data_IF_656717266684
#
_entry.id   IF_656717266684
#
_cell.length_a   1.000
_cell.length_b   1.000
_cell.length_c   1.000
_cell.angle_alpha   90.00
_cell.angle_beta   90.00
_cell.angle_gamma   90.00
#
_symmetry.space_group_name_H-M   'P 1'
#
loop_
_entity.id
_entity.type
_entity.pdbx_description
1 polymer ?
#
# COMPACT_ATOMS: atom_id res chain seq x y z
N UNK A 1 -2.30 23.63 2.60
CA UNK A 1 -3.45 24.29 2.90
C UNK A 1 -5.11 23.94 2.24
N UNK A 2 -4.62 23.37 0.57
CA UNK A 2 -5.86 22.81 0.41
C UNK A 2 -6.74 21.49 0.57
N UNK A 3 -5.78 20.51 1.31
CA UNK A 3 -6.01 19.13 1.38
C UNK A 3 -6.59 19.04 2.93
N UNK A 4 -6.42 20.28 3.58
CA UNK A 4 -6.85 20.17 4.78
C UNK A 4 -8.54 20.68 4.63
N UNK A 5 -8.62 21.75 3.70
CA UNK A 5 -10.03 22.38 3.07
C UNK A 5 -10.67 21.32 2.79
N UNK A 6 -10.33 20.23 1.85
CA UNK A 6 -10.61 19.66 1.13
C UNK A 6 -11.46 18.01 2.19
N UNK A 7 -9.93 17.87 3.31
CA UNK A 7 -10.68 17.07 4.42
C UNK A 7 -12.00 17.33 4.92
N UNK A 8 -11.93 18.94 5.33
CA UNK A 8 -12.62 19.38 6.16
C UNK A 8 -14.25 19.31 5.66
N UNK A 9 -14.20 19.61 4.16
CA UNK A 9 -15.58 19.25 3.25
C UNK A 9 -15.96 17.82 3.10
N UNK A 10 -15.57 16.56 3.06
CA UNK A 10 -15.57 15.57 2.86
C UNK A 10 -15.51 14.17 4.55
N UNK A 11 -15.38 15.21 5.61
CA UNK A 11 -15.08 14.15 6.73
C UNK A 11 -16.68 13.71 7.07
N UNK A 12 -16.34 12.71 6.92
CA UNK A 12 -17.65 11.57 7.70
C UNK A 12 -19.11 11.73 6.53
N UNK A 13 -18.23 12.00 5.20
CA UNK A 13 -19.24 11.95 3.82
C UNK A 13 -18.94 10.40 3.64
N UNK A 14 -20.01 9.71 3.70
CA UNK A 14 -20.14 8.35 2.67
C UNK A 14 -20.06 8.50 1.24
N UNK A 15 -19.28 8.13 0.54
CA UNK A 15 -18.39 8.21 -0.61
C UNK A 15 -18.11 7.05 -0.87
N UNK A 16 -18.92 6.06 -2.61
CA UNK A 16 -18.39 5.13 -2.89
C UNK A 16 -17.05 5.31 -3.45
N UNK A 17 -16.57 3.48 -3.76
CA UNK A 17 -15.66 3.46 -4.51
C UNK A 17 -15.70 4.48 -6.17
N UNK A 18 -16.22 4.18 -6.19
CA UNK A 18 -16.63 5.20 -8.00
C UNK A 18 -16.97 7.28 -7.50
N UNK A 19 -16.78 7.19 -6.68
CA UNK A 19 -17.08 8.81 -6.78
C UNK A 19 -15.90 9.17 -5.99
N UNK A 20 -15.13 8.21 -5.69
CA UNK A 20 -13.77 8.97 -4.57
C UNK A 20 -12.69 8.65 -5.83
N UNK A 21 -13.03 7.42 -6.78
CA UNK A 21 -12.61 7.42 -8.05
C UNK A 21 -12.80 8.75 -8.62
N UNK A 22 -13.55 8.78 -9.54
CA UNK A 22 -13.90 10.13 -10.59
C UNK A 22 -13.25 11.14 -9.07
N UNK A 23 -13.23 11.41 -8.11
CA UNK A 23 -12.07 12.98 -7.54
C UNK A 23 -10.56 12.44 -7.63
N UNK A 24 -10.04 11.41 -7.19
CA UNK A 24 -8.50 10.92 -8.10
C UNK A 24 -8.66 11.17 -9.75
N UNK A 25 -9.67 10.86 -10.26
CA UNK A 25 -9.31 11.40 -11.78
C UNK A 25 -9.51 12.59 -11.96
N UNK A 26 -10.22 13.30 -11.90
CA UNK A 26 -10.35 14.70 -11.70
C UNK A 26 -8.89 15.77 -11.29
N UNK A 27 -7.90 14.95 -10.49
CA UNK A 27 -7.07 15.67 -9.84
C UNK A 27 -5.72 15.66 -10.40
N UNK A 28 -4.64 16.25 -10.30
CA UNK A 28 -3.62 16.28 -11.06
C UNK A 28 -2.47 15.00 -10.08
N UNK A 29 -1.73 14.34 -11.41
CA UNK A 29 -0.87 13.54 -11.16
C UNK A 29 0.03 14.07 -10.00
N UNK A 30 0.26 15.34 -9.32
CA UNK A 30 1.18 15.12 -8.44
C UNK A 30 0.60 15.71 -7.21
N UNK A 31 -1.30 15.48 -6.98
CA UNK A 31 -1.60 15.13 -5.76
C UNK A 31 -2.54 14.22 -5.60
N UNK A 32 -2.16 13.17 -6.63
CA UNK A 32 -3.50 12.01 -6.12
C UNK A 32 -3.37 10.99 -5.33
N UNK A 33 -2.65 10.78 -4.95
CA UNK A 33 -1.85 9.98 -3.86
C UNK A 33 -1.72 10.56 -2.71
N UNK A 34 -1.23 11.78 -2.73
CA UNK A 34 -2.07 12.51 -1.55
C UNK A 34 -3.68 13.08 -0.90
N UNK A 35 -4.00 12.92 -1.94
CA UNK A 35 -5.72 13.02 -2.40
C UNK A 35 -6.42 11.94 -1.83
N UNK A 36 -5.78 10.84 -2.51
CA UNK A 36 -6.01 9.32 -1.93
C UNK A 36 -6.42 9.06 -0.16
N UNK A 37 -4.80 9.24 0.34
CA UNK A 37 -4.77 9.24 2.34
C UNK A 37 -5.87 10.67 2.43
N UNK A 38 -6.02 11.70 1.97
CA UNK A 38 -7.09 12.26 2.35
C UNK A 38 -8.34 11.98 2.36
N UNK A 39 -8.89 10.99 1.52
CA UNK A 39 -10.32 10.61 1.00
C UNK A 39 -10.29 9.17 2.29
N UNK A 40 -9.38 8.59 2.36
CA UNK A 40 -9.24 7.13 2.93
C UNK A 40 -9.60 7.74 4.25
N UNK A 41 -8.90 9.15 4.96
CA UNK A 41 -9.23 9.11 6.53
C UNK A 41 -10.51 9.83 7.13
N UNK A 42 -10.79 10.51 5.44
CA UNK A 42 -12.39 11.15 5.83
C UNK A 42 -13.33 10.38 5.43
N UNK A 43 -13.55 9.64 4.63
CA UNK A 43 -14.12 8.58 4.21
C UNK A 43 -14.52 7.39 3.94
N UNK A 44 -12.90 6.52 3.32
CA UNK A 44 -12.95 5.26 3.33
C UNK A 44 -12.57 4.67 4.38
N UNK A 45 -12.25 5.05 4.85
CA UNK A 45 -11.86 4.17 6.25
C UNK A 45 -12.69 3.10 6.85
N UNK A 46 -13.80 3.19 6.70
CA UNK A 46 -14.81 1.93 6.60
C UNK A 46 -15.29 1.07 6.31
N UNK A 47 -14.69 0.75 4.92
CA UNK A 47 -14.95 -0.41 3.28
C UNK A 47 -13.54 -0.02 3.28
N UNK A 48 -13.22 -1.81 3.84
CA UNK A 48 -12.08 -1.90 3.33
C UNK A 48 -11.82 -1.73 1.59
N UNK A 49 -12.48 -2.86 1.14
CA UNK A 49 -12.57 -3.14 0.04
C UNK A 49 -12.70 -2.10 -1.01
N UNK A 50 -13.76 -0.90 -0.94
CA UNK A 50 -13.29 -0.05 -1.59
C UNK A 50 -11.93 0.92 -1.63
N UNK A 51 -11.58 0.87 -0.03
CA UNK A 51 -10.87 1.66 -0.17
C UNK A 51 -9.50 1.08 -0.65
N UNK A 52 -9.35 -0.07 -1.12
CA UNK A 52 -8.23 -0.78 -1.64
C UNK A 52 -8.36 -0.35 -2.95
N UNK A 53 -9.94 -0.70 -3.81
CA UNK A 53 -10.02 -0.22 -4.83
C UNK A 53 -9.43 1.26 -5.63
N UNK A 54 -10.04 2.27 -4.50
CA UNK A 54 -9.37 3.76 -4.88
C UNK A 54 -7.73 4.32 -4.56
N UNK A 55 -7.48 2.86 -3.92
CA UNK A 55 -6.11 3.14 -3.39
C UNK A 55 -5.75 2.65 -4.47
N UNK A 56 -5.69 1.62 -5.35
CA UNK A 56 -4.85 0.93 -6.39
C UNK A 56 -4.97 2.30 -7.72
N UNK A 57 -5.64 2.57 -7.89
CA UNK A 57 -6.40 4.02 -9.01
C UNK A 57 -5.27 4.96 -8.69
N UNK A 58 -5.29 5.82 -7.27
CA UNK A 58 -4.80 6.41 -6.92
C UNK A 58 -2.92 6.30 -7.00
N UNK A 59 -2.79 4.48 -6.85
CA UNK A 59 -1.42 4.14 -7.15
C UNK A 59 -0.73 3.94 -8.34
N UNK A 60 -1.85 3.34 -9.61
CA UNK A 60 -1.08 3.48 -10.32
C UNK A 60 -1.32 4.75 -11.70
N UNK A 61 -1.81 5.81 -11.48
CA UNK A 61 -2.08 7.06 -11.57
C UNK A 61 -1.80 8.32 -10.92
N UNK A 62 -0.37 7.94 -10.38
CA UNK A 62 0.39 9.45 -9.24
C UNK A 62 2.16 9.21 -10.06
N UNK A 63 2.27 10.30 -10.34
CA UNK A 63 3.85 10.80 -10.53
C UNK A 63 4.25 10.82 -8.64
N UNK A 64 5.63 10.08 -8.14
CA UNK A 64 6.27 10.53 -6.96
C UNK A 64 5.49 10.10 -6.06
N UNK A 65 4.82 9.12 -5.48
CA UNK A 65 4.01 8.47 -4.58
C UNK A 65 4.80 8.88 -2.85
N UNK A 66 6.23 8.86 -2.74
CA UNK A 66 6.81 9.05 -2.09
C UNK A 66 6.93 10.16 -1.84
N UNK A 67 6.82 11.21 -2.29
CA UNK A 67 7.06 12.69 -1.79
C UNK A 67 5.92 13.32 -1.25
N UNK A 68 4.45 12.43 -2.09
CA UNK A 68 3.07 12.94 -1.74
C UNK A 68 2.66 12.74 -0.52
N UNK A 69 3.49 11.18 0.19
CA UNK A 69 2.89 10.20 1.60
C UNK A 69 3.73 11.34 2.32
N UNK A 70 4.96 11.67 2.07
CA UNK A 70 5.65 12.59 3.06
C UNK A 70 5.14 14.37 3.35
N UNK A 71 4.63 14.26 2.05
CA UNK A 71 3.66 16.02 2.10
C UNK A 71 2.42 15.82 2.45
N UNK A 72 2.00 14.41 3.27
CA UNK A 72 -0.07 14.30 3.35
C UNK A 72 -0.15 15.07 4.90
N UNK A 73 -1.35 15.15 4.94
CA UNK A 73 -1.84 15.67 6.42
C UNK A 73 -1.64 14.24 7.59
N UNK A 74 -1.68 13.06 7.09
CA UNK A 74 -2.05 12.35 7.71
C UNK A 74 -0.75 11.12 7.39
N UNK A 75 0.02 10.62 8.56
CA UNK A 75 0.96 9.68 8.73
C UNK A 75 0.44 8.67 7.76
N UNK A 76 0.99 7.98 6.74
CA UNK A 76 1.09 7.09 5.85
C UNK A 76 1.65 5.88 5.58
N UNK A 77 2.01 4.87 5.68
CA UNK A 77 2.90 3.24 5.50
C UNK A 77 1.74 2.76 4.66
N UNK A 78 2.25 2.53 3.43
CA UNK A 78 1.63 1.56 2.52
C UNK A 78 1.95 0.00 3.45
N UNK A 79 2.98 -0.23 3.57
CA UNK A 79 2.87 -1.68 4.47
C UNK A 79 2.17 -1.88 5.39
N UNK A 80 1.59 -1.00 5.95
CA UNK A 80 0.90 -1.10 7.52
C UNK A 80 -0.62 -0.94 6.49
N UNK A 81 -0.91 -0.29 5.76
CA UNK A 81 -2.02 -0.26 5.18
C UNK A 81 -2.49 -1.51 4.21
N UNK A 82 -1.78 -2.02 3.27
CA UNK A 82 -2.01 -3.44 2.49
C UNK A 82 -2.49 -4.11 3.95
N UNK A 83 -1.49 -4.25 4.68
CA UNK A 83 -2.07 -5.15 5.72
C UNK A 83 -3.46 -5.15 6.70
N UNK A 84 -3.32 -3.72 6.51
CA UNK A 84 -5.05 -3.48 7.46
C UNK A 84 -6.21 -4.42 6.58
N UNK A 85 -6.22 -4.02 5.35
CA UNK A 85 -7.06 -4.33 4.30
C UNK A 85 -6.89 -5.78 4.50
N UNK A 86 -6.09 -6.57 4.22
CA UNK A 86 -5.95 -8.06 4.24
C UNK A 86 -6.81 -8.70 5.89
N UNK A 87 -6.47 -7.93 6.51
CA UNK A 87 -6.78 -8.06 8.00
C UNK A 87 -8.11 -8.10 8.73
N UNK A 88 -8.90 -7.18 7.43
CA UNK A 88 -10.23 -6.67 7.67
C UNK A 88 -11.11 -7.47 6.22
N UNK A 89 -10.13 -8.58 5.85
CA UNK A 89 -10.83 -10.25 5.31
C UNK A 89 -11.06 -9.36 3.75
N UNK A 90 -10.07 -8.85 3.25
CA UNK A 90 -10.56 -8.43 1.63
C UNK A 90 -9.68 -9.33 1.14
N UNK A 91 -10.16 -10.14 0.07
CA UNK A 91 -9.61 -11.17 -0.82
C UNK A 91 -8.48 -10.56 -2.18
N UNK A 92 -7.50 -9.44 -1.63
CA UNK A 92 -6.92 -8.79 -2.35
C UNK A 92 -6.92 -9.48 -4.18
N UNK A 93 -6.18 -10.70 -4.11
CA UNK A 93 -6.19 -11.43 -5.60
C UNK A 93 -7.31 -11.29 -6.29
N UNK A 94 -8.80 -11.43 -5.78
CA UNK A 94 -9.88 -11.29 -6.55
C UNK A 94 -10.59 -9.73 -6.97
N UNK A 95 -9.55 -8.58 -6.77
CA UNK A 95 -10.06 -7.51 -7.33
C UNK A 95 -8.35 -6.61 -8.04
N UNK A 96 -8.34 -8.05 -8.80
CA UNK A 96 -7.35 -7.79 -10.32
C UNK A 96 -8.21 -7.68 -11.24
N UNK A 97 -8.34 -6.79 -12.28
CA UNK A 97 -8.53 -6.61 -13.74
C UNK A 97 -8.65 -8.12 -14.15
N UNK A 98 -8.92 -8.14 -15.43
CA UNK A 98 -9.18 -9.57 -16.38
C UNK A 98 -7.93 -9.49 -16.72
N UNK A 99 -7.10 -8.13 -17.06
CA UNK A 99 -5.67 -8.04 -17.86
C UNK A 99 -4.46 -8.78 -16.61
N UNK A 100 -4.93 -7.84 -15.73
CA UNK A 100 -3.64 -8.38 -14.46
C UNK A 100 -4.21 -9.84 -14.01
N UNK A 101 -5.41 -10.04 -14.03
CA UNK A 101 -5.69 -11.84 -13.78
C UNK A 101 -4.90 -12.84 -14.91
N UNK A 102 -5.16 -12.22 -15.97
CA UNK A 102 -4.65 -13.15 -17.04
C UNK A 102 -2.82 -13.33 -17.00
N UNK A 103 -2.23 -11.98 -16.54
CA UNK A 103 -1.06 -12.07 -16.41
C UNK A 103 -0.62 -12.64 -14.99
N UNK A 104 -1.05 -12.54 -14.18
CA UNK A 104 -1.31 -13.51 -13.02
C UNK A 104 -1.42 -14.56 -13.22
N UNK A 105 -2.35 -15.39 -13.78
CA UNK A 105 -2.31 -16.66 -14.27
C UNK A 105 -1.31 -17.21 -14.83
N UNK A 106 -0.89 -16.70 -15.74
CA UNK A 106 0.58 -16.64 -16.31
C UNK A 106 2.03 -17.55 -15.85
N UNK A 107 1.52 -16.94 -14.40
CA UNK A 107 3.28 -17.03 -13.64
C UNK A 107 3.12 -18.23 -13.33
N UNK A 108 4.35 -18.44 -13.48
CA UNK A 108 5.22 -19.56 -13.05
C UNK A 108 4.64 -20.48 -10.99
N UNK A 109 4.49 -21.38 -10.73
CA UNK A 109 4.01 -21.40 -8.98
C UNK A 109 5.62 -21.21 -8.26
N UNK A 110 6.76 -20.78 -8.63
CA UNK A 110 7.73 -20.15 -7.99
C UNK A 110 8.63 -19.61 -9.21
N UNK A 111 8.74 -18.35 -8.67
CA UNK A 111 9.53 -17.24 -9.91
C UNK A 111 10.30 -16.37 -9.38
N UNK A 112 11.21 -15.63 -9.95
CA UNK A 112 11.90 -14.73 -9.22
C UNK A 112 11.75 -13.09 -9.97
N UNK A 113 11.76 -12.17 -8.66
CA UNK A 113 10.85 -10.70 -8.76
C UNK A 113 12.44 -9.83 -8.39
N UNK A 114 12.27 -8.89 -8.92
CA UNK A 114 13.67 -8.30 -8.61
C UNK A 114 12.85 -6.57 -8.47
N UNK A 115 13.94 -5.21 -7.74
CA UNK A 115 13.89 -4.22 -7.37
C UNK A 115 14.86 -3.80 -7.56
N UNK A 116 14.73 -2.75 -8.12
CA UNK A 116 15.75 -1.10 -7.87
C UNK A 116 15.50 -0.50 -7.30
N UNK A 117 16.33 -0.35 -6.34
CA UNK A 117 15.74 1.21 -5.09
C UNK A 117 16.90 2.28 -5.06
N UNK A 118 16.97 3.02 -3.81
CA UNK A 118 17.75 3.94 -3.36
C UNK A 118 18.56 3.64 -2.28
N UNK A 119 20.03 3.69 -2.32
CA UNK A 119 21.07 3.08 -1.57
C UNK A 119 20.40 2.78 -0.28
N UNK A 120 20.16 4.06 0.30
CA UNK A 120 19.46 3.99 1.46
C UNK A 120 18.25 2.89 1.75
N UNK A 121 17.24 2.36 0.81
CA UNK A 121 16.48 1.73 0.75
C UNK A 121 17.52 0.22 1.12
N UNK A 122 18.15 0.05 0.00
CA UNK A 122 19.28 -1.11 -0.05
C UNK A 122 19.90 -1.28 0.98
N UNK A 123 20.80 -0.74 1.98
CA UNK A 123 21.36 -0.89 3.13
C UNK A 123 19.85 -1.33 4.45
N UNK A 124 19.12 -0.64 4.26
CA UNK A 124 18.12 -0.90 5.80
C UNK A 124 17.76 -1.83 5.39
N UNK A 125 17.06 -2.82 4.35
CA UNK A 125 17.01 -3.92 4.05
C UNK A 125 15.05 -3.84 4.07
N UNK A 126 14.28 -2.51 3.91
CA UNK A 126 13.50 -1.90 4.57
C UNK A 126 12.57 -1.77 2.74
N UNK A 127 12.41 -2.78 2.18
CA UNK A 127 12.46 -2.55 0.80
C UNK A 127 10.92 -2.25 0.50
N UNK A 128 10.30 -1.67 -0.33
CA UNK A 128 9.39 -1.17 -1.03
C UNK A 128 8.79 -2.37 -1.39
N UNK A 129 6.99 -1.99 -1.59
CA UNK A 129 6.16 -3.10 -2.09
C UNK A 129 6.40 -3.51 -3.74
N UNK A 130 6.57 -2.66 -4.82
CA UNK A 130 6.23 -3.08 -5.76
C UNK A 130 7.87 -3.65 -6.95
N UNK A 131 7.73 -4.33 -7.10
CA UNK A 131 9.18 -5.34 -7.62
C UNK A 131 8.26 -5.80 -9.25
N UNK A 132 9.32 -6.18 -10.31
CA UNK A 132 8.85 -6.41 -11.54
C UNK A 132 10.01 -7.67 -11.48
N UNK A 133 9.21 -8.42 -12.52
CA UNK A 133 10.04 -9.78 -13.33
C UNK A 133 11.17 -9.57 -13.88
N UNK A 134 10.94 -8.20 -14.51
CA UNK A 134 12.42 -7.98 -15.57
C UNK A 134 13.42 -7.18 -14.67
N UNK A 135 14.84 -7.91 -14.83
CA UNK A 135 16.05 -7.16 -13.91
C UNK A 135 16.16 -5.79 -14.62
N UNK A 136 16.04 -5.66 -16.02
CA UNK A 136 16.69 -4.65 -16.67
C UNK A 136 15.43 -3.30 -16.33
N UNK A 137 14.16 -3.95 -16.46
CA UNK A 137 13.24 -2.63 -15.84
C UNK A 137 13.24 -2.43 -14.46
N UNK A 138 14.17 -3.29 -13.45
CA UNK A 138 14.16 -2.77 -12.03
C UNK A 138 15.67 -2.02 -12.18
N UNK A 139 16.34 -2.30 -12.38
CA UNK A 139 17.80 -1.61 -12.83
C UNK A 139 17.42 -0.18 -13.07
N UNK A 140 16.64 0.60 -13.64
CA UNK A 140 16.20 1.73 -14.55
C UNK A 140 15.98 2.67 -13.06
N UNK A 141 14.79 1.64 -12.00
CA UNK A 141 15.06 2.26 -10.85
C UNK A 141 16.18 2.63 -9.56
N UNK A 142 17.22 1.95 -10.10
CA UNK A 142 18.53 2.14 -9.40
C UNK A 142 19.10 3.89 -9.76
N UNK A 143 19.14 4.47 -10.58
CA UNK A 143 19.58 5.30 -11.36
C UNK A 143 18.77 6.17 -11.37
N UNK A 144 17.45 6.14 -10.40
CA UNK A 144 16.32 7.49 -10.53
C UNK A 144 16.60 8.45 -10.06
N UNK A 145 17.28 9.79 -10.83
CA UNK A 145 18.21 10.84 -10.93
C UNK A 145 17.11 12.00 -10.25
N UNK A 146 16.20 11.88 -9.62
CA UNK A 146 14.99 12.83 -9.47
C UNK A 146 15.26 12.60 -7.70
N UNK A 147 16.34 11.77 -7.07
CA UNK A 147 16.66 11.86 -5.42
C UNK A 147 17.91 12.36 -5.36
N UNK A 148 18.64 12.36 -6.02
CA UNK A 148 19.87 12.92 -6.05
C UNK A 148 21.29 12.22 -5.01
N UNK A 149 20.94 11.12 -5.61
CA UNK A 149 21.09 10.23 -4.50
C UNK A 149 22.52 9.26 -5.06
N UNK A 150 23.45 8.77 -4.23
CA UNK A 150 24.45 7.95 -4.32
C UNK A 150 24.05 6.59 -5.08
N UNK A 151 24.87 5.74 -6.04
CA UNK A 151 23.96 4.85 -6.87
C UNK A 151 23.47 3.52 -5.76
N UNK A 152 22.05 3.07 -6.38
CA UNK A 152 21.40 2.61 -5.37
C UNK A 152 21.85 1.14 -5.54
N UNK A 153 20.80 0.07 -5.10
CA UNK A 153 20.89 -1.28 -5.24
C UNK A 153 20.18 -1.90 -5.99
N UNK A 154 20.53 -3.51 -6.03
CA UNK A 154 19.24 -4.07 -7.20
C UNK A 154 19.13 -5.14 -6.21
N UNK A 155 17.67 -5.93 -5.65
CA UNK A 155 17.69 -6.50 -5.22
C UNK A 155 16.68 -7.72 -5.44
N UNK A 156 16.58 -8.99 -5.45
CA UNK A 156 15.80 -10.35 -6.03
C UNK A 156 15.74 -11.22 -4.81
N UNK A 157 14.59 -12.06 -5.46
CA UNK A 157 14.04 -12.83 -4.45
C UNK A 157 13.19 -14.09 -5.24
N UNK A 158 13.24 -15.39 -4.77
CA UNK A 158 12.18 -16.42 -5.34
C UNK A 158 10.92 -16.46 -4.46
N UNK A 159 10.32 -16.02 -5.02
CA UNK A 159 8.55 -16.14 -4.11
C UNK A 159 7.83 -17.00 -5.02
N UNK A 160 7.10 -17.35 -4.40
CA UNK A 160 5.20 -18.42 -4.61
C UNK A 160 4.41 -17.17 -5.12
N UNK A 161 3.98 -18.29 -6.48
CA UNK A 161 2.92 -17.09 -6.91
C UNK A 161 1.31 -17.00 -5.87
N UNK A 162 1.20 -17.45 -4.59
CA UNK A 162 0.50 -18.09 -3.39
C UNK A 162 0.59 -16.63 -2.43
N UNK A 163 1.78 -16.35 -2.49
CA UNK A 163 2.98 -14.88 -1.41
C UNK A 163 2.74 -13.59 -2.15
N UNK A 164 2.19 -13.67 -3.29
CA UNK A 164 2.45 -12.13 -3.92
C UNK A 164 1.04 -11.63 -3.76
N UNK A 165 0.43 -9.88 -3.51
CA UNK A 165 -0.53 -9.63 -2.70
C UNK A 165 -1.69 -9.58 -4.40
N UNK A 166 -1.37 -8.93 -5.13
CA UNK A 166 -1.65 -8.49 -6.57
C UNK A 166 -0.50 -8.10 -7.75
N UNK A 167 -1.04 -8.17 -8.60
CA UNK A 167 -0.64 -7.31 -9.58
C UNK A 167 -0.87 -5.76 -9.92
N UNK A 168 -0.75 -4.94 -10.49
CA UNK A 168 -0.76 -3.97 -10.88
C UNK A 168 -0.80 -3.57 -12.75
N UNK A 169 -1.53 -3.35 -13.25
CA UNK A 169 -1.24 -2.82 -14.95
C UNK A 169 -1.14 -0.45 -14.82
N UNK A 170 -0.13 -0.69 -14.73
CA UNK A 170 0.02 1.13 -14.51
C UNK A 170 0.32 1.91 -16.07
N UNK A 171 0.01 0.70 -17.01
CA UNK A 171 0.04 1.18 -18.45
C UNK A 171 1.12 0.92 -19.07
N UNK A 172 2.15 0.83 -18.11
CA UNK A 172 3.95 0.76 -18.93
C UNK A 172 4.22 -0.64 -18.77
N UNK A 173 4.04 -1.29 -17.57
CA UNK A 173 4.35 -2.36 -17.36
C UNK A 173 3.41 -3.01 -16.42
N UNK A 174 3.46 -4.43 -16.18
CA UNK A 174 3.36 -4.95 -14.99
C UNK A 174 4.12 -5.04 -13.50
N UNK A 175 3.37 -4.71 -12.61
CA UNK A 175 4.07 -4.22 -11.07
C UNK A 175 3.58 -5.19 -10.03
N UNK A 176 4.40 -6.31 -10.06
CA UNK A 176 4.23 -7.32 -8.80
C UNK A 176 4.34 -6.81 -7.25
N UNK A 177 3.02 -6.76 -6.88
CA UNK A 177 3.14 -6.06 -5.49
C UNK A 177 3.34 -7.42 -4.24
N UNK A 178 4.34 -7.14 -3.95
CA UNK A 178 4.83 -8.15 -2.68
C UNK A 178 5.25 -7.44 -1.44
N UNK A 179 5.01 -7.84 -0.20
CA UNK A 179 5.42 -7.72 1.15
C UNK A 179 6.41 -8.02 1.44
N UNK A 180 7.58 -7.82 1.34
CA UNK A 180 9.19 -8.23 1.93
C UNK A 180 8.71 -7.93 3.39
N UNK A 181 8.83 -9.54 4.52
CA UNK A 181 8.12 -9.12 5.78
C UNK A 181 9.35 -9.91 6.51
N UNK A 182 10.64 -9.16 5.71
CA UNK A 182 11.71 -10.55 6.93
C UNK A 182 12.15 -9.33 8.09
N UNK A 183 11.45 -8.28 8.38
CA UNK A 183 11.68 -7.48 9.58
C UNK A 183 10.32 -7.69 10.45
N UNK A 184 9.42 -7.82 9.94
CA UNK A 184 7.89 -7.99 10.68
C UNK A 184 7.69 -9.16 11.59
N UNK A 185 8.14 -10.17 11.12
CA UNK A 185 7.89 -11.24 11.75
C UNK A 185 8.53 -11.29 13.50
N UNK A 186 9.58 -10.21 14.07
CA UNK A 186 10.07 -9.87 14.90
C UNK A 186 9.00 -8.61 15.35
N UNK A 187 8.09 -8.16 14.64
CA UNK A 187 7.32 -6.73 15.09
C UNK A 187 5.79 -7.28 15.49
N UNK A 188 5.45 -8.17 14.51
CA UNK A 188 4.36 -8.74 14.93
C UNK A 188 4.04 -10.28 15.92
N UNK A 189 4.87 -10.48 16.48
CA UNK A 189 5.29 -11.20 17.78
C UNK A 189 4.59 -10.23 19.38
N UNK A 190 5.41 -9.01 19.08
CA UNK A 190 5.12 -8.06 19.91
C UNK A 190 3.80 -7.29 19.75
N UNK A 191 3.51 -6.95 18.61
CA UNK A 191 2.28 -6.30 19.00
C UNK A 191 1.10 -7.44 19.33
N UNK A 192 0.80 -8.53 18.31
CA UNK A 192 0.10 -9.49 18.94
C UNK A 192 -0.19 -9.73 20.38
N UNK A 193 0.83 -9.68 21.37
CA UNK A 193 1.30 -9.52 23.22
C UNK A 193 0.74 -8.63 23.59
N UNK A 194 0.80 -7.22 22.72
CA UNK A 194 0.09 -5.66 22.75
C UNK A 194 -1.14 -6.28 22.97
N UNK A 195 -1.92 -6.28 21.45
CA UNK A 195 -3.18 -6.25 21.56
C UNK A 195 -3.77 -7.42 22.13
N UNK A 196 -3.17 -8.25 23.00
CA UNK A 196 -3.99 -9.33 23.48
C UNK A 196 -3.59 -8.58 25.31
N UNK A 197 -3.04 -7.72 25.55
CA UNK A 197 -2.76 -7.06 26.63
C UNK A 197 -3.97 -6.40 27.01
N UNK A 198 -3.91 -5.06 25.85
CA UNK A 198 -4.92 -4.01 25.05
C UNK A 198 -6.27 -4.75 25.89
N UNK A 199 -6.68 -5.44 25.02
CA UNK A 199 -7.85 -6.31 25.11
C UNK A 199 -8.23 -6.65 26.62
N UNK A 200 -7.23 -7.08 27.30
CA UNK A 200 -7.23 -7.65 28.32
C UNK A 200 -7.65 -6.94 29.16
N UNK A 201 -7.08 -5.62 29.28
CA UNK A 201 -7.68 -3.96 29.99
C UNK A 201 -8.60 -3.70 29.85
N UNK A 202 -9.35 -3.59 28.75
CA UNK A 202 -10.32 -2.96 28.38
C UNK A 202 -11.86 -3.96 28.86
N UNK A 203 -11.80 -5.06 28.63
CA UNK A 203 -12.67 -6.57 29.14
C UNK A 203 -12.34 -6.35 30.74
N UNK A 204 -11.63 -5.90 31.46
CA UNK A 204 -11.78 -5.83 32.74
C UNK A 204 -11.95 -4.85 33.33
N UNK A 205 -11.77 -3.01 32.63
CA UNK A 205 -12.56 -2.22 33.07
C UNK A 205 -13.71 -2.40 32.65
N UNK A 206 -14.43 -2.66 31.80
CA UNK A 206 -15.52 -2.62 30.99
C UNK A 206 -16.79 -3.59 32.06
N UNK A 207 -15.56 -4.65 32.71
CA UNK A 207 -16.77 -5.80 33.71
C UNK A 207 -17.14 -5.21 35.54
N UNK A 208 -15.62 -4.00 35.74
CA UNK A 208 -15.44 -3.28 36.91
C UNK A 208 -16.43 -2.06 36.90
N UNK A 209 -17.07 -1.59 35.41
CA UNK A 209 -17.90 -0.18 35.61
C UNK A 209 -19.25 -0.52 35.03
N UNK A 210 -19.62 -1.85 34.73
CA UNK A 210 -20.96 -2.10 34.29
C UNK A 210 -21.08 -3.34 34.70
N UNK A 211 -20.66 -3.80 35.92
CA UNK A 211 -21.25 -4.74 36.60
C UNK A 211 -22.78 -4.89 36.94
N UNK A 212 -23.45 -6.28 35.99
CA UNK A 212 -24.51 -6.96 36.57
C UNK A 212 -23.93 -8.24 36.26
#
# INVERSE_FOLDING_TARGET
MEMNRIFCQLLNKNLSSWEAQGIILEADRKIRFNLFITLYYATLNHNAKDAFEVFKEAYCLTDNIHSQIQSSLFKFDLKIFLKDIQNRGVNIPELMNSIEKNYYDQLPQCFKIYRGMSRKEHKSKNYGISWSLNKETAEKYIFYDKNKSEKGGLSSKHVNKEDILTIFNDGKDFEIIYLNDEKMFFSNIVTRQFYKILNWKTKFFLKYKYGK
#
